data_IF_199812582353
#
_entry.id   IF_199812582353
#
_cell.length_a   1.000
_cell.length_b   1.000
_cell.length_c   1.000
_cell.angle_alpha   90.00
_cell.angle_beta   90.00
_cell.angle_gamma   90.00
#
_symmetry.space_group_name_H-M   'P 1'
#
loop_
_entity.id
_entity.type
_entity.pdbx_description
1 polymer ?
#
# COMPACT_ATOMS: atom_id res chain seq x y z
N UNK A 1 -6.23 -8.47 -1.12
CA UNK A 1 -5.15 -8.69 -2.50
C UNK A 1 -5.02 -7.66 -3.04
N UNK A 2 -3.80 -7.24 -3.66
CA UNK A 2 -3.23 -6.12 -4.45
C UNK A 2 -2.86 -5.95 -5.76
N UNK A 3 -3.11 -5.28 -6.43
CA UNK A 3 -2.54 -5.17 -8.00
C UNK A 3 -0.99 -5.83 -8.41
N UNK A 4 -0.08 -5.55 -7.78
CA UNK A 4 0.87 -6.15 -7.47
C UNK A 4 1.06 -7.59 -7.87
N UNK A 5 -0.65 -8.60 -7.54
CA UNK A 5 -0.33 -9.39 -8.09
C UNK A 5 -0.62 -10.09 -9.20
N UNK A 6 -0.92 -9.23 -9.80
CA UNK A 6 -0.72 -9.40 -11.43
C UNK A 6 1.10 -9.91 -12.00
N UNK A 7 1.66 -9.45 -11.44
CA UNK A 7 3.12 -9.79 -12.04
C UNK A 7 3.04 -11.12 -11.69
N UNK A 8 2.44 -11.95 -10.87
CA UNK A 8 2.62 -13.54 -10.25
C UNK A 8 1.59 -13.84 -11.54
N UNK A 9 0.15 -13.48 -11.78
CA UNK A 9 -0.59 -14.27 -12.26
C UNK A 9 -0.87 -14.05 -13.81
N UNK A 10 -0.14 -12.65 -14.21
CA UNK A 10 -0.11 -12.74 -15.60
C UNK A 10 1.55 -13.19 -16.48
N UNK A 11 2.03 -13.73 -15.20
CA UNK A 11 3.56 -14.47 -15.48
C UNK A 11 3.43 -15.53 -16.65
N UNK A 12 4.26 -15.54 -17.62
CA UNK A 12 4.36 -16.52 -18.60
C UNK A 12 5.09 -17.83 -18.12
N UNK A 13 4.67 -18.36 -17.59
CA UNK A 13 5.45 -19.86 -17.67
C UNK A 13 5.90 -20.44 -18.28
N UNK A 14 5.77 -20.20 -19.49
CA UNK A 14 6.13 -20.49 -21.31
C UNK A 14 7.43 -20.29 -21.29
N UNK A 15 7.78 -19.10 -20.80
CA UNK A 15 9.33 -18.34 -20.78
C UNK A 15 9.88 -19.07 -19.89
N UNK A 16 9.89 -20.38 -19.21
CA UNK A 16 10.57 -20.96 -18.17
C UNK A 16 10.49 -20.39 -16.87
N UNK A 17 9.72 -19.55 -16.68
CA UNK A 17 8.72 -18.76 -15.18
C UNK A 17 8.53 -20.65 -14.35
N UNK A 18 9.03 -20.76 -13.42
CA UNK A 18 7.93 -21.47 -12.69
C UNK A 18 6.80 -20.95 -11.81
N UNK A 19 5.73 -21.59 -12.00
CA UNK A 19 4.46 -21.79 -11.35
C UNK A 19 4.83 -21.46 -9.49
N UNK A 20 3.91 -19.81 -9.56
CA UNK A 20 3.91 -19.62 -8.29
C UNK A 20 2.24 -18.98 -7.46
N UNK A 21 2.55 -19.16 -6.35
CA UNK A 21 0.70 -19.11 -5.93
C UNK A 21 1.45 -17.59 -5.01
N UNK A 22 -0.10 -16.33 -6.20
CA UNK A 22 -0.02 -15.07 -5.46
C UNK A 22 -0.42 -14.85 -4.73
N UNK A 23 -0.04 -13.34 -3.94
CA UNK A 23 -0.62 -12.97 -2.63
C UNK A 23 0.51 -12.60 -1.70
N UNK A 24 0.37 -11.26 -0.84
CA UNK A 24 1.63 -10.56 -0.20
C UNK A 24 0.97 -9.62 0.85
N UNK A 25 -0.48 -10.05 0.95
CA UNK A 25 -1.17 -9.89 2.22
C UNK A 25 -1.92 -10.80 3.13
N UNK A 26 -1.05 -11.58 3.86
CA UNK A 26 -1.40 -12.29 4.59
C UNK A 26 -1.41 -12.35 5.98
N UNK A 27 -2.18 -12.88 6.86
CA UNK A 27 -2.71 -12.64 8.45
C UNK A 27 -3.27 -14.56 8.25
N UNK A 28 -1.81 -14.95 9.29
CA UNK A 28 -2.12 -16.31 9.84
C UNK A 28 -1.94 -16.57 11.20
N UNK A 29 -2.08 -18.03 11.74
CA UNK A 29 -1.06 -18.50 12.86
C UNK A 29 -0.04 -19.52 12.50
N UNK A 30 1.04 -19.40 13.08
CA UNK A 30 2.40 -20.41 12.92
C UNK A 30 1.67 -21.90 13.63
N UNK A 31 1.53 -22.75 11.77
CA UNK A 31 1.17 -24.26 12.50
C UNK A 31 2.60 -24.62 13.11
N UNK A 32 3.67 -24.62 12.37
CA UNK A 32 4.95 -25.05 12.21
C UNK A 32 6.53 -23.91 12.62
N UNK A 33 7.51 -24.62 12.50
CA UNK A 33 8.59 -24.21 12.70
C UNK A 33 9.19 -24.79 12.34
N UNK A 34 10.53 -24.27 11.49
CA UNK A 34 11.45 -24.93 10.76
C UNK A 34 12.86 -24.95 11.83
N UNK A 35 13.80 -25.93 11.66
CA UNK A 35 14.98 -25.97 12.31
C UNK A 35 15.82 -24.96 12.68
N UNK A 36 15.75 -24.43 14.19
CA UNK A 36 16.84 -23.15 14.26
C UNK A 36 15.97 -22.28 14.43
N UNK A 37 14.83 -21.92 14.23
CA UNK A 37 14.01 -20.93 14.38
C UNK A 37 13.46 -20.61 15.27
N UNK A 38 13.79 -19.36 16.30
CA UNK A 38 13.65 -18.73 17.58
C UNK A 38 12.94 -17.44 17.32
N UNK A 39 12.39 -16.71 18.32
CA UNK A 39 12.10 -15.64 18.84
C UNK A 39 9.96 -16.20 18.47
N UNK A 40 9.49 -16.82 17.90
CA UNK A 40 8.33 -17.29 17.77
C UNK A 40 8.06 -18.65 18.08
N UNK A 41 6.46 -19.01 18.15
CA UNK A 41 5.47 -20.05 18.67
C UNK A 41 4.44 -20.12 17.84
N UNK A 42 4.42 -21.88 17.84
CA UNK A 42 3.15 -22.35 17.28
C UNK A 42 2.12 -21.47 17.91
N UNK A 43 1.24 -21.26 17.06
CA UNK A 43 -0.15 -20.73 17.42
C UNK A 43 -0.38 -18.96 17.40
N UNK A 44 0.71 -18.54 17.23
CA UNK A 44 1.43 -17.18 17.47
C UNK A 44 0.83 -16.26 15.91
N UNK A 45 0.17 -15.35 15.91
CA UNK A 45 -0.81 -14.57 15.14
C UNK A 45 0.83 -13.67 14.55
N UNK A 46 0.70 -13.83 13.05
CA UNK A 46 1.75 -13.21 12.50
C UNK A 46 0.92 -12.89 10.90
N UNK A 47 1.84 -11.55 10.63
CA UNK A 47 1.44 -11.29 9.35
C UNK A 47 2.17 -11.56 7.92
N UNK A 48 2.84 -11.39 7.01
CA UNK A 48 3.40 -11.39 5.85
C UNK A 48 2.60 -10.31 4.94
N UNK A 49 3.84 -9.61 4.66
CA UNK A 49 4.19 -8.91 3.88
C UNK A 49 4.41 -8.48 2.56
N UNK A 50 4.81 -7.60 1.71
CA UNK A 50 5.78 -8.01 0.60
C UNK A 50 7.19 -8.43 0.32
N UNK A 51 7.96 -7.56 1.28
CA UNK A 51 8.95 -7.78 1.67
C UNK A 51 9.42 -8.99 2.56
N UNK A 52 9.67 -10.13 2.47
CA UNK A 52 9.59 -11.51 3.07
C UNK A 52 10.81 -11.61 3.81
N UNK A 53 11.65 -11.06 2.94
CA UNK A 53 13.30 -11.46 3.51
C UNK A 53 14.44 -10.18 2.33
N UNK A 54 15.44 -10.66 2.80
CA UNK A 54 16.93 -9.41 2.34
C UNK A 54 17.84 -10.49 2.32
N UNK A 55 19.31 -10.35 1.54
CA UNK A 55 20.00 -11.07 1.20
C UNK A 55 21.20 -10.35 2.62
N UNK A 56 21.28 -9.81 3.28
CA UNK A 56 21.98 -9.22 4.52
C UNK A 56 23.29 -8.98 3.65
N UNK A 57 23.89 -9.36 2.61
CA UNK A 57 25.17 -9.16 1.76
C UNK A 57 25.42 -7.66 1.27
N UNK A 58 24.39 -7.23 0.20
CA UNK A 58 24.63 -6.48 -0.88
C UNK A 58 24.62 -4.88 -0.14
N UNK A 59 25.57 -3.83 -1.25
CA UNK A 59 25.80 -2.97 -0.84
C UNK A 59 24.40 -2.28 0.14
N UNK A 60 23.76 -2.06 -0.08
CA UNK A 60 22.06 -1.35 0.26
C UNK A 60 21.96 -2.18 1.75
N UNK A 61 21.77 -4.06 2.10
CA UNK A 61 21.50 -4.31 3.27
C UNK A 61 22.69 -3.91 3.98
N UNK A 62 23.91 -3.92 3.86
CA UNK A 62 25.14 -3.39 4.54
C UNK A 62 25.20 -2.47 5.33
N UNK A 63 24.18 -1.35 4.64
CA UNK A 63 23.84 -0.09 4.86
C UNK A 63 22.76 0.19 5.86
N UNK A 64 21.87 -0.67 6.07
CA UNK A 64 21.01 -0.99 7.02
C UNK A 64 19.67 -0.63 5.52
N UNK A 65 19.81 -0.23 4.52
CA UNK A 65 18.58 0.16 3.63
C UNK A 65 18.10 -1.25 2.92
N UNK A 66 17.33 -2.07 3.75
CA UNK A 66 16.83 -3.54 3.24
C UNK A 66 15.69 -3.31 2.70
N UNK A 67 14.76 -2.46 2.53
CA UNK A 67 14.42 -2.04 1.81
C UNK A 67 14.85 -2.24 -0.39
N UNK A 68 16.14 -1.29 -0.06
CA UNK A 68 16.34 -1.87 -1.37
C UNK A 68 17.55 -2.64 -1.56
N UNK A 69 17.30 -3.88 -1.13
CA UNK A 69 18.21 -5.02 -1.18
C UNK A 69 18.03 -5.67 -2.67
N UNK A 70 19.13 -5.56 -3.17
CA UNK A 70 19.61 -6.03 -4.29
C UNK A 70 19.08 -7.45 -5.11
N UNK A 71 19.01 -8.29 -3.82
CA UNK A 71 18.38 -9.72 -3.72
C UNK A 71 17.23 -9.75 -2.91
N UNK A 72 16.04 -9.16 -2.86
CA UNK A 72 14.93 -9.24 -2.03
C UNK A 72 14.27 -10.44 -1.88
N UNK A 73 13.69 -11.24 -0.98
CA UNK A 73 12.33 -12.08 -0.91
C UNK A 73 11.19 -11.57 -0.85
N UNK A 74 10.94 -11.90 -2.53
CA UNK A 74 9.59 -11.06 -2.32
C UNK A 74 8.26 -12.14 -2.51
N UNK A 75 7.17 -11.61 -1.51
CA UNK A 75 6.33 -12.45 -1.48
C UNK A 75 5.15 -12.85 -2.65
N UNK A 76 5.08 -14.31 -2.87
CA UNK A 76 3.97 -14.12 -4.54
C UNK A 76 4.77 -14.41 -5.41
N UNK A 77 6.17 -13.72 -5.47
CA UNK A 77 6.64 -13.17 -7.07
C UNK A 77 8.18 -14.23 -6.76
N UNK A 78 8.95 -14.19 -5.78
CA UNK A 78 10.21 -15.36 -5.63
C UNK A 78 10.37 -16.46 -4.67
N UNK A 79 8.92 -16.15 -3.91
CA UNK A 79 8.87 -17.51 -2.77
C UNK A 79 7.06 -17.50 -3.17
N UNK A 80 6.39 -18.58 -2.89
CA UNK A 80 5.41 -18.59 -2.79
C UNK A 80 4.37 -17.75 -1.49
N UNK A 81 3.22 -16.99 -2.20
CA UNK A 81 2.40 -16.28 -1.45
C UNK A 81 1.10 -17.37 -0.67
N UNK A 82 0.22 -15.85 -0.68
CA UNK A 82 -0.82 -16.34 0.93
C UNK A 82 -2.01 -16.91 -0.03
N UNK A 83 -2.22 -17.13 -1.35
CA UNK A 83 -3.85 -17.42 -1.88
C UNK A 83 -3.73 -18.79 -1.99
N UNK A 84 -3.72 -19.05 -0.20
CA UNK A 84 -3.94 -20.59 0.17
C UNK A 84 -4.03 -20.76 1.14
N UNK A 85 -4.39 -22.07 1.87
CA UNK A 85 -4.48 -21.97 3.52
C UNK A 85 -3.58 -22.46 4.22
N UNK A 86 -1.97 -22.77 3.55
CA UNK A 86 -1.12 -22.81 4.36
C UNK A 86 -0.08 -22.45 3.44
N UNK A 87 0.79 -21.80 4.17
CA UNK A 87 2.31 -20.61 2.74
C UNK A 87 3.82 -21.15 4.16
N UNK A 88 4.28 -21.15 3.41
CA UNK A 88 6.23 -21.18 3.75
C UNK A 88 6.32 -19.53 4.03
N UNK A 89 7.06 -19.37 4.76
CA UNK A 89 7.10 -17.88 5.39
C UNK A 89 8.92 -17.82 6.04
N UNK A 90 9.79 -16.97 5.57
CA UNK A 90 10.87 -16.27 6.39
C UNK A 90 10.67 -16.58 7.59
N UNK A 91 11.28 -16.54 8.67
CA UNK A 91 11.14 -15.71 10.04
C UNK A 91 11.05 -14.47 10.15
N UNK A 92 11.90 -14.26 9.46
CA UNK A 92 12.64 -12.68 9.51
C UNK A 92 11.69 -11.59 8.87
N UNK A 93 10.83 -12.44 8.02
CA UNK A 93 10.03 -12.08 6.86
C UNK A 93 8.20 -11.36 7.74
N UNK A 94 8.07 -12.01 8.97
CA UNK A 94 7.44 -12.06 9.61
C UNK A 94 7.06 -11.19 10.91
N UNK A 95 5.62 -10.57 10.38
CA UNK A 95 4.84 -9.09 11.55
C UNK A 95 4.28 -9.64 12.58
N UNK A 96 4.49 -8.98 13.41
CA UNK A 96 3.91 -9.30 14.81
C UNK A 96 2.13 -8.79 14.62
N UNK A 97 1.13 -9.47 14.71
CA UNK A 97 -0.08 -8.74 14.38
C UNK A 97 -0.73 -8.88 16.05
N UNK A 98 -1.39 -7.46 16.44
CA UNK A 98 -2.48 -7.72 17.62
C UNK A 98 -3.49 -8.36 17.07
N UNK A 99 -3.64 -9.16 18.43
CA UNK A 99 -4.92 -10.34 18.25
C UNK A 99 -6.50 -9.76 18.86
N UNK A 100 -6.07 -8.93 18.82
CA UNK A 100 -7.45 -7.71 18.96
C UNK A 100 -8.15 -7.02 17.80
N UNK A 101 -7.11 -7.15 16.51
CA UNK A 101 -7.77 -6.86 15.27
C UNK A 101 -8.14 -7.89 14.33
N UNK A 102 -8.88 -7.58 13.54
CA UNK A 102 -9.80 -8.41 12.75
C UNK A 102 -8.93 -9.23 11.68
N UNK A 103 -8.46 -10.05 11.08
CA UNK A 103 -7.46 -10.77 10.24
C UNK A 103 -7.90 -10.04 8.79
N UNK A 104 -9.07 -10.06 8.49
CA UNK A 104 -9.35 -9.43 6.84
C UNK A 104 -9.08 -8.19 7.03
N UNK A 105 -8.85 -7.31 8.17
CA UNK A 105 -8.65 -5.71 8.53
C UNK A 105 -7.41 -5.34 7.92
N UNK A 106 -6.59 -6.58 8.41
CA UNK A 106 -5.07 -6.65 8.92
C UNK A 106 -4.53 -7.27 7.62
N UNK A 107 -5.22 -7.96 7.14
CA UNK A 107 -3.97 -8.31 5.63
C UNK A 107 -3.93 -6.99 5.08
N UNK A 108 -4.73 -6.36 4.18
CA UNK A 108 -4.53 -5.12 3.41
C UNK A 108 -3.53 -3.67 3.89
N UNK A 109 -3.57 -4.13 5.48
CA UNK A 109 -2.39 -2.60 6.02
C UNK A 109 -0.80 -3.52 5.85
N UNK A 110 -0.75 -4.92 5.81
CA UNK A 110 0.26 -5.46 5.46
C UNK A 110 1.22 -5.02 4.26
N UNK A 111 0.33 -4.41 3.34
CA UNK A 111 0.99 -4.08 2.67
C UNK A 111 0.57 -2.50 1.91
N UNK A 112 -0.51 -2.64 1.51
CA UNK A 112 -1.42 -1.20 1.26
C UNK A 112 -1.20 0.12 2.08
N UNK A 113 -1.74 -0.45 3.34
CA UNK A 113 -1.55 0.64 4.92
C UNK A 113 -0.04 0.63 5.29
N UNK A 114 1.10 -0.35 5.02
CA UNK A 114 2.57 0.00 5.17
C UNK A 114 3.22 1.02 4.25
N UNK A 115 2.70 0.44 3.04
CA UNK A 115 2.94 1.32 1.90
C UNK A 115 2.90 3.46 2.16
N UNK A 116 1.50 3.22 2.58
CA UNK A 116 0.40 4.79 2.08
C UNK A 116 1.37 5.22 3.86
N UNK A 117 1.08 4.42 5.17
CA UNK A 117 1.68 5.23 6.09
C UNK A 117 3.53 5.60 6.07
N UNK A 118 4.48 4.69 5.44
CA UNK A 118 5.80 5.24 5.31
C UNK A 118 6.07 6.32 4.59
N UNK A 119 5.42 6.11 3.69
CA UNK A 119 5.40 7.04 2.47
C UNK A 119 4.94 8.57 2.81
N UNK A 120 3.93 8.17 3.78
CA UNK A 120 3.48 9.65 4.62
C UNK A 120 4.56 10.72 5.18
N UNK A 121 4.76 9.09 6.18
CA UNK A 121 5.79 9.49 7.73
C UNK A 121 7.09 9.83 6.90
N UNK A 122 7.82 9.38 6.11
CA UNK A 122 8.87 9.99 5.70
C UNK A 122 9.09 11.37 4.42
N UNK A 123 7.70 11.54 4.14
CA UNK A 123 7.46 12.89 3.28
C UNK A 123 7.96 13.72 3.58
N UNK A 124 8.46 14.08 4.88
CA UNK A 124 8.86 15.30 5.35
C UNK A 124 7.95 16.42 5.82
N UNK A 125 6.38 16.36 5.23
CA UNK A 125 5.69 17.09 5.66
C UNK A 125 5.42 16.86 7.40
N UNK A 126 5.05 18.04 7.60
CA UNK A 126 4.55 18.02 9.21
C UNK A 126 3.15 18.80 9.11
N UNK A 127 1.98 18.41 10.34
CA UNK A 127 1.21 18.41 10.56
C UNK A 127 1.02 19.77 10.46
N UNK A 128 -0.28 20.20 9.59
CA UNK A 128 -0.82 21.47 9.05
C UNK A 128 -0.37 21.68 8.06
N UNK A 129 0.60 20.87 7.10
CA UNK A 129 1.01 20.88 5.92
C UNK A 129 0.23 20.63 4.69
N UNK A 130 -0.39 20.47 3.71
CA UNK A 130 -0.89 20.73 2.62
C UNK A 130 -0.85 19.31 2.24
N UNK A 131 -1.17 18.25 2.04
CA UNK A 131 -1.29 17.05 1.61
C UNK A 131 -2.22 16.19 1.50
N UNK A 132 -1.63 16.04 -0.56
CA UNK A 132 -2.55 15.73 -1.66
C UNK A 132 -2.31 14.18 -2.01
N UNK A 133 -3.53 13.86 -1.73
CA UNK A 133 -3.82 12.22 -1.97
C UNK A 133 -4.30 11.65 -3.40
N UNK A 134 -3.46 11.49 -4.24
CA UNK A 134 -4.33 11.34 -5.97
C UNK A 134 -4.00 10.24 -6.20
N UNK A 135 -5.33 9.85 -6.36
CA UNK A 135 -6.09 8.54 -6.37
C UNK A 135 -6.93 8.26 -5.28
N UNK A 136 -8.30 7.84 -5.72
CA UNK A 136 -8.66 7.44 -4.16
C UNK A 136 -9.15 6.17 -4.81
N UNK A 137 -8.16 4.91 -4.02
CA UNK A 137 -8.56 3.34 -4.71
C UNK A 137 -7.99 2.23 -3.25
N UNK A 138 -7.28 1.60 -3.91
CA UNK A 138 -7.06 0.72 -2.64
C UNK A 138 -5.95 0.95 -1.52
N UNK A 139 -5.27 1.97 -2.29
CA UNK A 139 -4.27 2.52 -1.19
C UNK A 139 -4.61 4.18 -1.06
N UNK A 140 -5.79 4.69 -1.69
CA UNK A 140 -5.93 6.15 -1.73
C UNK A 140 -7.12 6.26 -0.55
N UNK A 141 -7.82 5.07 -0.16
CA UNK A 141 -8.49 5.64 1.00
C UNK A 141 -8.25 4.98 2.22
N UNK A 142 -6.91 4.55 2.47
CA UNK A 142 -5.93 4.18 3.56
C UNK A 142 -5.47 5.32 3.72
N UNK A 143 -4.51 6.07 2.76
CA UNK A 143 -3.76 7.24 2.39
C UNK A 143 -4.29 8.14 2.84
N UNK A 144 -5.63 8.52 2.69
CA UNK A 144 -6.68 9.57 3.27
C UNK A 144 -6.36 9.38 4.77
N UNK A 145 -7.20 8.50 4.97
CA UNK A 145 -7.31 8.15 6.79
C UNK A 145 -5.77 8.65 7.55
N UNK A 146 -4.51 7.98 6.92
CA UNK A 146 -3.65 7.66 7.15
C UNK A 146 -2.83 9.71 7.38
N UNK A 147 -2.97 9.98 6.23
CA UNK A 147 -2.57 12.22 6.18
C UNK A 147 -3.43 12.85 6.97
N UNK A 148 -4.76 12.12 7.42
CA UNK A 148 -5.72 12.95 8.28
C UNK A 148 -5.28 12.76 9.71
N UNK A 149 -5.09 11.66 9.83
CA UNK A 149 -4.77 11.34 11.37
C UNK A 149 -3.62 11.63 11.74
N UNK A 150 -2.71 11.79 11.22
CA UNK A 150 -1.01 12.34 10.99
C UNK A 150 -0.99 14.11 11.41
N UNK A 151 -2.13 14.44 11.33
CA UNK A 151 -2.55 15.93 11.38
C UNK A 151 -2.08 16.87 10.02
N UNK A 152 -2.33 16.31 9.26
CA UNK A 152 -1.85 16.99 7.97
C UNK A 152 -3.59 17.52 6.91
N UNK A 153 -3.48 18.66 6.51
CA UNK A 153 -3.99 19.48 6.04
C UNK A 153 -4.42 18.31 4.18
N UNK A 154 -5.51 17.48 4.49
CA UNK A 154 -5.52 16.55 4.05
C UNK A 154 -6.44 17.00 2.93
N UNK A 155 -6.16 16.64 1.48
CA UNK A 155 -7.01 17.16 -0.16
C UNK A 155 -6.76 15.43 -0.78
N UNK A 156 -7.73 14.93 -0.70
CA UNK A 156 -8.21 13.60 -2.01
C UNK A 156 -8.57 14.44 -3.34
N UNK A 157 -7.89 13.57 -4.35
CA UNK A 157 -8.07 14.12 -5.57
C UNK A 157 -8.42 12.63 -6.38
N UNK A 158 -9.10 12.60 -7.20
CA UNK A 158 -10.06 11.18 -8.00
C UNK A 158 -10.98 11.80 -9.16
N UNK A 159 -11.37 11.04 -10.03
CA UNK A 159 -11.90 11.75 -11.04
C UNK A 159 -13.41 11.13 -10.90
N UNK A 160 -14.35 12.19 -10.73
CA UNK A 160 -15.71 12.09 -11.18
C UNK A 160 -16.44 12.53 -9.26
N UNK A 161 -17.32 13.20 -9.26
CA UNK A 161 -17.95 14.09 -8.36
C UNK A 161 -18.28 12.77 -7.03
N UNK A 162 -18.91 11.09 -7.68
CA UNK A 162 -19.34 10.11 -6.88
C UNK A 162 -18.46 9.96 -5.83
N UNK A 163 -17.38 9.62 -5.57
CA UNK A 163 -15.78 9.73 -4.41
C UNK A 163 -16.21 11.06 -3.44
N UNK A 164 -16.87 11.87 -3.97
CA UNK A 164 -16.56 13.02 -2.91
C UNK A 164 -16.68 12.79 -1.47
N UNK A 165 -18.41 12.22 -1.34
CA UNK A 165 -18.68 11.70 0.15
C UNK A 165 -17.92 10.89 0.84
N UNK A 166 -17.38 9.90 0.38
CA UNK A 166 -16.68 9.19 1.11
C UNK A 166 -15.37 9.81 1.16
N UNK A 167 -14.46 10.84 0.50
CA UNK A 167 -13.41 11.16 0.40
C UNK A 167 -13.39 11.97 2.19
N UNK A 168 -14.14 12.80 2.01
CA UNK A 168 -14.86 13.46 2.85
C UNK A 168 -14.66 12.55 4.62
N UNK A 169 -16.05 11.28 4.11
CA UNK A 169 -16.03 10.60 5.72
C UNK A 169 -14.73 10.45 5.73
N UNK A 170 -13.90 9.48 5.21
CA UNK A 170 -12.36 9.20 5.13
C UNK A 170 -11.48 10.01 6.07
N UNK A 171 -11.46 11.37 5.99
CA UNK A 171 -11.12 12.54 6.62
C UNK A 171 -10.56 12.77 5.88
N UNK A 172 -10.93 13.37 4.60
CA UNK A 172 -10.22 14.55 3.75
C UNK A 172 -10.74 15.67 4.29
N UNK A 173 -9.87 16.53 4.10
CA UNK A 173 -10.42 18.52 4.32
C UNK A 173 -11.25 19.15 3.25
N UNK A 174 -10.53 18.41 1.96
CA UNK A 174 -11.39 18.69 0.43
C UNK A 174 -11.20 17.74 -0.42
N UNK A 175 -12.23 17.38 -1.22
CA UNK A 175 -11.81 16.57 -2.40
C UNK A 175 -11.96 17.64 -3.53
N UNK A 176 -10.99 17.00 -4.67
CA UNK A 176 -11.09 17.40 -6.11
C UNK A 176 -11.26 16.74 -6.86
N UNK A 177 -12.19 16.96 -8.26
CA UNK A 177 -12.70 16.29 -9.37
C UNK A 177 -11.61 16.50 -10.57
N UNK A 178 -10.45 15.86 -10.45
CA UNK A 178 -9.72 15.59 -11.69
C UNK A 178 -10.22 16.12 -12.89
N UNK A 179 -11.54 15.75 -13.49
CA UNK A 179 -12.51 15.64 -14.65
C UNK A 179 -12.33 16.86 -15.24
N UNK A 180 -13.04 17.96 -14.16
CA UNK A 180 -13.25 18.67 -14.16
C UNK A 180 -12.94 20.51 -13.65
N UNK A 181 -11.88 20.07 -12.46
CA UNK A 181 -11.10 20.94 -12.07
C UNK A 181 -9.29 20.97 -11.98
N UNK A 182 -9.07 21.85 -12.20
CA UNK A 182 -7.37 22.03 -12.25
C UNK A 182 -6.86 22.37 -11.28
N UNK A 183 -6.37 20.92 -10.89
CA UNK A 183 -5.89 20.44 -9.82
C UNK A 183 -5.28 21.44 -9.43
N UNK A 184 -3.86 21.71 -10.42
CA UNK A 184 -2.42 22.44 -9.62
C UNK A 184 -3.01 23.63 -9.26
N UNK A 185 -3.74 24.27 -10.00
CA UNK A 185 -4.30 25.50 -9.66
C UNK A 185 -4.74 25.78 -8.47
N UNK A 186 -6.18 24.67 -7.81
CA UNK A 186 -6.62 24.90 -6.60
C UNK A 186 -5.45 25.14 -5.46
N UNK A 187 -4.63 23.62 -5.72
CA UNK A 187 -3.71 23.69 -4.70
C UNK A 187 -2.33 24.48 -4.31
N UNK A 188 -1.80 24.92 -5.88
CA UNK A 188 -1.53 26.65 -5.56
C UNK A 188 -2.16 27.56 -4.72
N UNK A 189 -3.83 27.59 -4.95
CA UNK A 189 -4.20 28.66 -4.16
C UNK A 189 -4.85 28.30 -2.66
N UNK A 190 -4.24 26.65 -1.93
CA UNK A 190 -4.20 26.55 -1.05
C UNK A 190 -2.75 26.99 -0.38
N UNK A 191 -2.11 27.69 -0.96
CA UNK A 191 -0.33 27.52 -0.97
C UNK A 191 0.39 26.81 -1.13
N UNK A 192 0.21 25.62 -1.98
CA UNK A 192 0.79 24.54 -2.49
C UNK A 192 1.06 23.14 -1.89
N UNK A 193 0.98 22.34 -2.55
CA UNK A 193 1.07 21.14 -1.76
C UNK A 193 2.28 20.50 -1.13
N UNK A 194 2.98 20.30 0.30
CA UNK A 194 3.95 20.06 0.76
C UNK A 194 4.12 18.35 0.12
N UNK A 195 3.57 17.54 -0.04
CA UNK A 195 3.59 15.91 -0.61
C UNK A 195 2.22 15.97 -1.27
N UNK A 196 2.20 15.49 -2.38
CA UNK A 196 1.68 14.79 -3.04
C UNK A 196 1.77 13.43 -3.43
N UNK A 197 0.88 12.70 -2.45
CA UNK A 197 1.18 11.08 -2.95
C UNK A 197 0.47 10.93 -4.08
N UNK A 198 1.23 9.97 -5.42
CA UNK A 198 0.42 9.22 -5.87
C UNK A 198 0.52 7.68 -5.83
N UNK A 199 -1.19 7.42 -5.71
CA UNK A 199 -1.65 6.25 -5.34
C UNK A 199 -2.84 5.91 -6.89
N UNK A 200 -2.29 6.83 -8.07
CA UNK A 200 -3.69 6.40 -9.06
C UNK A 200 -2.27 5.47 -9.95
N UNK A 201 -2.68 5.12 -10.90
CA UNK A 201 -1.92 4.11 -11.63
C UNK A 201 -1.91 5.23 -13.06
N UNK A 202 -1.43 6.39 -12.89
CA UNK A 202 -1.70 7.41 -14.04
C UNK A 202 -0.65 8.67 -13.92
N UNK A 203 0.26 8.33 -14.98
CA UNK A 203 1.35 8.95 -15.09
C UNK A 203 1.14 10.26 -15.33
N UNK A 204 0.50 10.71 -16.39
CA UNK A 204 -0.45 12.01 -16.71
C UNK A 204 -0.84 12.60 -15.63
N UNK A 205 -1.67 11.88 -14.55
CA UNK A 205 -2.38 12.90 -14.04
C UNK A 205 -1.56 13.40 -12.51
N UNK A 206 0.17 12.34 -12.48
CA UNK A 206 1.06 12.53 -11.61
C UNK A 206 1.89 13.55 -11.90
N UNK A 207 1.34 13.57 -13.69
CA UNK A 207 2.26 14.82 -13.90
C UNK A 207 1.83 16.10 -13.98
N UNK A 208 0.76 16.26 -14.02
CA UNK A 208 -0.07 17.26 -14.13
C UNK A 208 -0.15 18.14 -12.53
N UNK A 209 -0.07 17.00 -11.43
CA UNK A 209 -0.36 18.01 -10.03
C UNK A 209 1.16 18.30 -9.73
N UNK A 210 2.52 18.37 -10.42
CA UNK A 210 3.39 18.22 -10.08
C UNK A 210 4.02 20.03 -9.56
N UNK A 211 3.00 21.02 -10.66
CA UNK A 211 3.29 22.28 -10.69
C UNK A 211 2.08 23.24 -9.52
N UNK A 212 1.66 22.38 -8.98
CA UNK A 212 0.82 22.40 -7.55
C UNK A 212 1.32 22.13 -6.06
N UNK A 213 2.90 21.44 -6.17
CA UNK A 213 3.67 21.67 -5.05
C UNK A 213 4.32 23.10 -4.81
N UNK A 214 4.28 23.24 -3.54
CA UNK A 214 5.06 24.21 -2.91
C UNK A 214 6.67 24.15 -3.06
N UNK A 215 7.46 25.27 -2.66
CA UNK A 215 8.92 24.81 -2.95
C UNK A 215 8.61 24.17 -2.23
N UNK A 216 10.01 23.45 -2.58
CA UNK A 216 10.63 22.26 -1.98
C UNK A 216 9.56 20.94 -1.68
N UNK A 217 8.35 21.16 -2.18
CA UNK A 217 7.50 19.90 -2.17
C UNK A 217 8.02 19.01 -2.76
N UNK A 218 7.14 17.91 -2.71
CA UNK A 218 7.87 16.39 -3.37
C UNK A 218 6.26 15.85 -3.71
N UNK A 219 6.35 15.14 -5.11
CA UNK A 219 5.43 14.39 -5.23
C UNK A 219 6.24 12.50 -5.04
N UNK A 220 5.58 11.87 -3.85
CA UNK A 220 5.82 10.72 -3.46
C UNK A 220 5.26 9.34 -4.92
N UNK A 221 5.61 8.74 -5.27
CA UNK A 221 5.36 7.98 -6.33
C UNK A 221 5.25 6.57 -5.22
N UNK A 222 4.07 6.08 -5.49
CA UNK A 222 3.62 4.47 -4.88
C UNK A 222 2.88 3.82 -5.20
N UNK A 223 2.20 3.77 -7.12
CA UNK A 223 1.52 3.38 -7.80
C UNK A 223 2.82 3.10 -9.26
N UNK A 224 2.46 2.05 -9.74
CA UNK A 224 3.32 1.61 -11.11
C UNK A 224 2.33 2.13 -12.04
N UNK A 225 2.19 3.41 -13.20
CA UNK A 225 1.51 4.01 -14.13
C UNK A 225 1.90 2.98 -14.77
N UNK A 226 0.95 3.00 -16.28
CA UNK A 226 1.40 2.07 -17.41
C UNK A 226 1.96 3.41 -18.33
N UNK A 227 2.25 4.45 -18.15
CA UNK A 227 2.85 5.65 -18.92
C UNK A 227 3.60 6.22 -18.11
N UNK A 228 4.30 6.99 -18.59
CA UNK A 228 5.80 7.75 -18.19
C UNK A 228 4.69 8.76 -17.53
N UNK A 229 5.77 9.25 -16.53
CA UNK A 229 5.54 10.53 -15.78
C UNK A 229 6.55 11.37 -16.60
N UNK A 230 5.83 12.53 -17.11
CA UNK A 230 6.19 13.01 -17.90
C UNK A 230 6.59 14.60 -16.81
N UNK A 231 7.53 15.35 -16.82
CA UNK A 231 8.17 16.42 -16.18
C UNK A 231 8.77 17.37 -16.82
N UNK A 232 8.21 18.48 -16.55
CA UNK A 232 8.76 19.84 -17.24
C UNK A 232 9.88 20.30 -15.79
N UNK A 233 10.99 20.82 -16.24
CA UNK A 233 12.16 20.72 -15.82
C UNK A 233 12.25 22.23 -15.03
N UNK A 234 11.67 23.14 -15.63
CA UNK A 234 11.24 24.70 -14.93
C UNK A 234 10.30 24.41 -13.57
N UNK A 235 9.35 22.92 -13.97
CA UNK A 235 8.76 23.03 -12.22
C UNK A 235 9.34 22.67 -11.55
N UNK A 236 10.54 21.72 -11.63
CA UNK A 236 11.34 21.34 -10.63
C UNK A 236 12.59 22.11 -10.39
N UNK A 237 13.03 23.16 -11.27
CA UNK A 237 13.88 24.12 -10.61
C UNK A 237 13.87 25.03 -10.08
N UNK A 238 12.40 25.60 -10.25
CA UNK A 238 12.40 26.91 -10.03
C UNK A 238 11.70 26.87 -8.37
N UNK A 239 11.05 25.48 -8.26
CA UNK A 239 10.83 25.54 -6.88
C UNK A 239 11.56 24.62 -5.99
N UNK A 240 12.84 23.97 -6.99
CA UNK A 240 13.60 23.13 -5.78
C UNK A 240 12.18 21.99 -5.79
N UNK A 241 11.44 21.53 -6.49
CA UNK A 241 10.85 20.64 -6.29
C UNK A 241 11.23 18.96 -6.42
N UNK A 242 10.87 17.74 -6.32
CA UNK A 242 11.16 16.79 -6.19
C UNK A 242 10.06 15.43 -6.59
N UNK A 243 10.28 14.17 -7.70
CA UNK A 243 9.69 13.32 -7.46
C UNK A 243 10.59 12.03 -6.85
N UNK A 244 9.85 11.53 -6.68
CA UNK A 244 10.71 10.47 -5.68
C UNK A 244 9.92 9.24 -5.49
N UNK A 245 10.96 8.08 -5.77
CA UNK A 245 9.52 6.79 -5.23
C UNK A 245 9.70 6.25 -3.80
N UNK A 246 8.51 5.47 -3.54
CA UNK A 246 8.61 4.72 -2.06
C UNK A 246 7.96 3.66 -2.49
N UNK A 247 9.17 2.52 -2.13
CA UNK A 247 8.02 0.98 -2.38
C UNK A 247 7.49 0.38 -0.99
N UNK A 248 8.23 0.43 -0.27
CA UNK A 248 7.22 -0.14 1.03
C UNK A 248 7.70 -0.39 2.17
N UNK A 249 8.21 -0.87 2.81
CA UNK A 249 8.94 -0.48 4.26
C UNK A 249 9.10 -1.95 5.06
N UNK A 250 9.83 -2.18 5.92
CA UNK A 250 10.45 -3.02 6.77
C UNK A 250 9.39 -3.43 7.63
N UNK A 251 9.79 -4.76 8.38
CA UNK A 251 8.87 -5.85 8.73
C UNK A 251 8.33 -4.82 10.27
N UNK A 252 9.69 -3.70 10.94
CA UNK A 252 9.34 -3.16 12.16
C UNK A 252 8.63 -2.09 11.22
N UNK A 253 8.82 -1.49 10.41
CA UNK A 253 7.78 -0.43 9.48
C UNK A 253 6.49 -1.02 9.82
N UNK A 254 6.09 -2.15 9.31
CA UNK A 254 4.69 -3.24 8.95
C UNK A 254 4.19 -3.34 10.89
N UNK A 255 5.03 -3.35 11.69
CA UNK A 255 4.76 -3.18 13.08
C UNK A 255 4.33 -1.81 13.66
N UNK A 256 4.99 -0.95 12.82
CA UNK A 256 4.56 0.14 13.67
C UNK A 256 3.29 1.00 13.05
N UNK A 257 3.55 0.52 11.68
CA UNK A 257 2.18 1.27 11.04
C UNK A 257 0.72 0.21 11.10
N UNK A 258 0.75 -0.84 11.64
CA UNK A 258 -0.43 -1.76 12.69
C UNK A 258 -1.07 -0.98 13.69
N UNK A 259 0.46 -0.50 14.37
CA UNK A 259 0.36 -0.16 15.65
C UNK A 259 -0.39 1.40 15.41
N UNK A 260 -0.13 2.14 14.71
CA UNK A 260 -0.71 3.53 14.14
C UNK A 260 -2.00 3.46 14.05
N UNK A 261 -2.12 2.36 13.16
CA UNK A 261 -4.28 2.39 12.78
C UNK A 261 -4.99 1.94 13.28
N UNK A 262 -4.38 0.83 14.67
CA UNK A 262 -4.80 -0.01 15.54
C UNK A 262 -5.23 1.38 17.03
N UNK A 263 -4.13 2.69 17.02
CA UNK A 263 -4.65 3.47 17.58
C UNK A 263 -5.44 4.95 17.69
N UNK A 264 -5.11 4.74 16.28
CA UNK A 264 -6.26 5.91 15.31
C UNK A 264 -7.48 5.48 14.60
N UNK A 265 -7.78 3.95 14.86
CA UNK A 265 -8.81 3.40 14.09
C UNK A 265 -8.60 3.52 12.46
N UNK A 266 -8.11 3.31 12.11
CA UNK A 266 -7.81 3.53 10.59
C UNK A 266 -8.18 2.03 10.15
N UNK A 267 -9.06 1.69 9.51
CA UNK A 267 -9.78 0.58 9.13
C UNK A 267 -9.64 0.59 7.48
N UNK A 268 -9.68 -0.58 6.90
CA UNK A 268 -9.31 -0.80 5.18
C UNK A 268 -10.97 -0.89 4.93
N UNK A 269 -11.15 -0.65 3.72
CA UNK A 269 -13.00 -0.54 3.27
C UNK A 269 -12.29 -2.26 2.27
N UNK A 270 -13.31 -3.00 3.18
CA UNK A 270 -12.85 -4.58 2.51
C UNK A 270 -14.35 -5.11 1.87
N UNK A 271 -14.08 -5.99 1.02
CA UNK A 271 -15.08 -7.13 0.62
C UNK A 271 -14.47 -8.59 0.58
N UNK A 272 -14.64 -9.34 1.50
CA UNK A 272 -14.35 -10.62 1.31
C UNK A 272 -14.84 -12.06 0.39
N UNK A 273 -14.08 -12.71 0.13
CA UNK A 273 -14.40 -13.97 -0.69
C UNK A 273 -14.05 -15.16 -0.17
N UNK A 274 -14.25 -15.82 -0.20
CA UNK A 274 -13.83 -17.65 0.44
C UNK A 274 -12.49 -17.63 -1.30
N UNK A 275 -11.47 -18.27 -0.16
CA UNK A 275 -10.61 -19.17 -1.46
C UNK A 275 -10.59 -19.59 -2.67
N UNK A 276 -12.04 -20.36 -3.09
CA UNK A 276 -12.27 -20.79 -3.93
C UNK A 276 -12.77 -19.78 -5.53
N UNK A 277 -13.27 -18.61 -4.70
CA UNK A 277 -13.66 -17.85 -5.79
C UNK A 277 -12.19 -16.78 -5.95
N UNK A 278 -10.90 -17.10 -5.41
CA UNK A 278 -10.35 -16.00 -6.09
C UNK A 278 -10.47 -15.42 -7.18
N UNK A 279 -10.08 -16.50 -7.96
CA UNK A 279 -10.09 -16.03 -9.54
C UNK A 279 -11.20 -14.57 -9.97
N UNK A 280 -12.52 -15.06 -9.51
CA UNK A 280 -13.42 -14.11 -9.62
C UNK A 280 -12.65 -12.55 -8.59
N UNK A 281 -12.72 -13.10 -7.52
CA UNK A 281 -12.40 -11.67 -6.61
C UNK A 281 -10.90 -11.12 -7.06
N UNK A 282 -9.79 -11.72 -8.05
CA UNK A 282 -8.74 -10.62 -9.02
C UNK A 282 -9.54 -10.15 -9.69
N UNK A 283 -10.76 -10.91 -10.42
CA UNK A 283 -10.73 -10.33 -11.90
C UNK A 283 -11.49 -9.24 -11.48
N UNK A 284 -12.48 -8.95 -10.50
CA UNK A 284 -12.69 -7.86 -9.84
C UNK A 284 -12.02 -6.57 -9.21
N UNK A 285 -10.57 -7.23 -8.72
CA UNK A 285 -10.22 -6.18 -8.48
C UNK A 285 -9.35 -5.29 -9.79
N UNK A 286 -8.99 -6.48 -10.47
CA UNK A 286 -8.25 -5.48 -11.62
C UNK A 286 -9.11 -4.80 -12.70
N UNK A 287 -10.52 -4.96 -12.56
CA UNK A 287 -11.28 -4.03 -13.06
C UNK A 287 -11.96 -2.81 -12.43
N UNK A 288 -11.43 -3.06 -11.71
CA UNK A 288 -11.83 -1.77 -9.80
C UNK A 288 -13.21 -1.58 -9.63
N UNK A 289 -13.83 -3.18 -9.24
CA UNK A 289 -14.99 -2.93 -8.88
C UNK A 289 -15.23 -3.78 -7.86
N UNK A 290 -14.08 -3.71 -7.00
CA UNK A 290 -13.72 -3.80 -5.41
C UNK A 290 -13.90 -1.97 -4.59
N UNK A 291 -14.37 -2.08 -3.41
CA UNK A 291 -14.48 -1.24 -2.69
C UNK A 291 -13.86 -1.47 -1.94
N UNK A 292 -12.72 -1.37 -1.45
CA UNK A 292 -11.30 -1.33 -1.95
C UNK A 292 -10.80 -2.11 -2.30
N UNK A 293 -10.53 -2.86 -1.27
CA UNK A 293 -9.83 -4.34 -1.20
C UNK A 293 -10.57 -5.68 -0.92
N UNK A 294 -10.44 -6.50 -2.10
CA UNK A 294 -10.48 -7.80 -1.75
C UNK A 294 -9.63 -8.75 -0.70
N UNK A 295 -10.35 -9.57 -0.07
CA UNK A 295 -9.82 -10.06 0.82
C UNK A 295 -10.11 -11.48 0.52
N UNK A 296 -9.49 -12.98 0.78
CA UNK A 296 -9.83 -13.98 0.48
C UNK A 296 -9.49 -14.39 2.52
N UNK A 297 -10.89 -15.63 2.58
CA UNK A 297 -11.38 -15.75 3.89
C UNK A 297 -10.66 -17.56 3.28
N UNK A 298 -10.01 -18.26 4.46
CA UNK A 298 -9.68 -19.71 4.33
C UNK A 298 -11.09 -20.04 4.79
N UNK A 299 -11.72 -21.40 4.91
CA UNK A 299 -12.89 -22.33 5.64
C UNK A 299 -12.54 -22.16 6.91
N UNK A 300 -11.42 -21.92 7.62
CA UNK A 300 -11.30 -22.39 8.86
C UNK A 300 -12.10 -21.13 9.48
N UNK A 301 -12.48 -19.59 8.74
CA UNK A 301 -12.66 -18.84 9.31
C UNK A 301 -14.12 -18.36 9.37
N UNK A 302 -14.66 -19.28 8.59
CA UNK A 302 -16.68 -19.20 7.90
C UNK A 302 -17.14 -19.96 9.18
N UNK A 303 -16.38 -20.84 9.85
CA UNK A 303 -17.03 -21.20 11.63
C UNK A 303 -17.19 -20.39 12.47
N UNK A 304 -17.18 -18.56 12.36
CA UNK A 304 -17.84 -18.08 13.55
C UNK A 304 -18.68 -16.49 13.03
N UNK A 305 -19.12 -16.82 11.67
CA UNK A 305 -20.08 -15.82 10.78
C UNK A 305 -21.76 -16.61 11.43
N UNK A 306 -21.67 -17.26 12.14
CA UNK A 306 -23.14 -17.53 12.51
C UNK A 306 -23.83 -17.87 13.61
N UNK A 307 -23.39 -16.72 14.24
CA UNK A 307 -24.90 -16.70 15.82
C UNK A 307 -25.09 -15.21 15.69
#
# INVERSE_FOLDING_TARGET
MCHSDSATVERDVREGGQPRVPGHEVVGRIEALGQGVAGWKIGQRVGVGFLAGEDRSCPSCRQGDIVNCENPVITGMTTDGGYAEIMLAEARGLVRVPDDLEAAEVAPLLCAGLTTFNALRNSGARAGDVVAIHGLGGLGHLAVQFANRMGFYTVAIARGADKAELALQLGAHRYLDAKVENVAEILRGLGGAKVVLGTAPTGKGMSEVVSGLTPRGRLVVVAVPGEPIELNAIDLIFGGRAVVGALTGTVADNEQALAFARLQNIRPLIETFPLEQAQAAYDRMMRADVRFRAVLLMNSDNAGASV
#
